data_IF_705875882841
#
_entry.id   IF_705875882841
#
_cell.length_a   1.000
_cell.length_b   1.000
_cell.length_c   1.000
_cell.angle_alpha   90.00
_cell.angle_beta   90.00
_cell.angle_gamma   90.00
#
_symmetry.space_group_name_H-M   'P 1'
#
loop_
_entity.id
_entity.type
_entity.pdbx_description
1 polymer ?
#
# COMPACT_ATOMS: atom_id res chain seq x y z
N UNK A 1 -62.13 -36.00 42.22
CA UNK A 1 -60.38 -36.30 42.29
C UNK A 1 -59.95 -36.33 40.86
N UNK A 2 -59.57 -35.32 40.57
CA UNK A 2 -58.46 -34.77 39.49
C UNK A 2 -59.30 -35.33 38.22
N UNK A 3 -58.97 -34.65 36.92
CA UNK A 3 -57.55 -33.51 36.66
C UNK A 3 -57.73 -33.44 34.95
N UNK A 4 -58.47 -32.02 34.53
CA UNK A 4 -57.32 -31.80 33.23
C UNK A 4 -57.89 -30.46 32.33
N UNK A 5 -57.66 -29.44 32.90
CA UNK A 5 -56.69 -28.20 32.35
C UNK A 5 -56.86 -28.44 30.53
N UNK A 6 -57.50 -27.39 29.67
CA UNK A 6 -57.04 -27.47 28.35
C UNK A 6 -57.00 -25.53 28.12
N UNK A 7 -56.40 -25.15 29.10
CA UNK A 7 -55.85 -23.38 28.31
C UNK A 7 -55.82 -23.65 26.45
N UNK A 8 -56.76 -22.82 25.83
CA UNK A 8 -56.08 -23.10 24.22
C UNK A 8 -55.49 -21.97 24.34
N UNK A 9 -54.18 -22.40 24.00
CA UNK A 9 -53.04 -20.77 24.29
C UNK A 9 -52.91 -20.55 22.63
N UNK A 10 -53.53 -19.79 22.24
CA UNK A 10 -53.65 -18.93 20.63
C UNK A 10 -52.00 -18.16 21.05
N UNK A 11 -51.40 -19.22 19.98
CA UNK A 11 -50.09 -18.37 19.57
C UNK A 11 -50.25 -18.05 18.53
N UNK A 12 -49.77 -16.42 18.76
CA UNK A 12 -49.87 -15.33 17.81
C UNK A 12 -48.29 -15.84 16.76
N UNK A 13 -48.69 -16.29 15.45
CA UNK A 13 -47.01 -16.46 14.95
C UNK A 13 -46.94 -15.12 14.13
N UNK A 14 -46.33 -14.48 15.39
CA UNK A 14 -45.45 -13.05 14.83
C UNK A 14 -44.67 -13.61 13.71
N UNK A 15 -44.81 -13.64 12.31
CA UNK A 15 -43.53 -13.64 11.35
C UNK A 15 -42.97 -12.92 11.30
N UNK A 16 -41.34 -13.31 12.58
CA UNK A 16 -40.65 -11.88 12.34
C UNK A 16 -39.52 -12.48 11.30
N UNK A 17 -39.93 -11.80 9.78
CA UNK A 17 -39.28 -11.52 8.90
C UNK A 17 -37.82 -11.03 9.37
N UNK A 18 -36.82 -11.94 9.43
CA UNK A 18 -35.65 -11.22 9.64
C UNK A 18 -35.28 -11.15 8.38
N UNK A 19 -34.93 -9.84 8.00
CA UNK A 19 -34.17 -9.47 6.80
C UNK A 19 -32.28 -9.49 7.41
N UNK A 20 -32.41 -11.16 6.87
CA UNK A 20 -30.55 -11.65 6.92
C UNK A 20 -29.72 -10.02 5.80
N UNK A 21 -29.64 -9.22 6.33
CA UNK A 21 -28.47 -8.25 5.77
C UNK A 21 -27.60 -9.23 5.28
N UNK A 22 -27.12 -8.90 4.31
CA UNK A 22 -25.96 -9.26 3.42
C UNK A 22 -24.79 -8.52 3.60
N UNK A 23 -23.66 -9.24 3.63
CA UNK A 23 -22.80 -8.83 4.13
C UNK A 23 -22.04 -8.55 2.45
N UNK A 24 -21.32 -7.51 2.32
CA UNK A 24 -20.58 -7.09 1.13
C UNK A 24 -19.12 -6.03 1.20
N UNK A 25 -18.70 -6.04 0.46
CA UNK A 25 -17.02 -5.97 0.90
C UNK A 25 -16.42 -4.64 -0.34
N UNK A 26 -15.62 -3.95 0.16
CA UNK A 26 -15.31 -3.13 -1.13
C UNK A 26 -13.74 -2.21 -0.62
N UNK A 27 -13.01 -2.43 -1.77
CA UNK A 27 -11.63 -2.17 -1.72
C UNK A 27 -11.64 -0.56 -1.99
N UNK A 28 -11.28 0.37 -0.92
CA UNK A 28 -11.03 1.84 -1.74
C UNK A 28 -11.21 2.39 -3.09
N UNK A 29 -11.96 2.40 -3.32
CA UNK A 29 -12.39 3.24 -4.86
C UNK A 29 -12.68 2.13 -5.97
N UNK A 30 -12.60 0.64 -5.11
CA UNK A 30 -13.50 -0.59 -6.27
C UNK A 30 -15.36 -0.31 -5.96
N UNK A 31 -16.05 -1.51 -6.60
CA UNK A 31 -16.92 -1.41 -6.13
C UNK A 31 -17.31 -2.28 -5.49
N UNK A 32 -17.79 -2.43 -4.68
CA UNK A 32 -18.56 -3.81 -3.62
C UNK A 32 -18.66 -5.11 -4.23
N UNK A 33 -18.25 -6.05 -3.53
CA UNK A 33 -18.24 -6.91 -3.72
C UNK A 33 -18.87 -8.03 -2.90
N UNK A 34 -19.47 -9.29 -2.87
CA UNK A 34 -19.92 -10.51 -2.00
C UNK A 34 -18.47 -11.14 -1.58
N UNK A 35 -19.20 -11.99 -0.64
CA UNK A 35 -18.48 -12.63 0.85
C UNK A 35 -17.45 -13.64 -0.16
N UNK A 36 -18.09 -14.46 -1.20
CA UNK A 36 -17.68 -15.68 -1.82
C UNK A 36 -16.25 -15.32 -3.00
N UNK A 37 -16.50 -13.94 -3.43
CA UNK A 37 -15.64 -13.02 -4.36
C UNK A 37 -14.60 -12.50 -2.97
N UNK A 38 -15.03 -12.13 -1.94
CA UNK A 38 -14.32 -11.93 -1.11
C UNK A 38 -12.96 -13.10 -0.37
N UNK A 39 -13.65 -14.31 0.05
CA UNK A 39 -12.74 -15.29 0.21
C UNK A 39 -12.13 -15.94 -0.85
N UNK A 40 -12.28 -15.65 -2.68
CA UNK A 40 -11.25 -15.92 -3.52
C UNK A 40 -10.06 -14.70 -3.37
N UNK A 41 -10.43 -13.49 -2.93
CA UNK A 41 -9.03 -12.21 -2.96
C UNK A 41 -8.13 -12.94 -1.85
N UNK A 42 -9.21 -13.47 -0.34
CA UNK A 42 -8.39 -13.76 0.25
C UNK A 42 -7.07 -14.63 0.27
N UNK A 43 -7.61 -15.97 -0.87
CA UNK A 43 -7.15 -17.07 -0.76
C UNK A 43 -5.81 -16.84 -2.00
N UNK A 44 -6.27 -15.70 -2.92
CA UNK A 44 -5.38 -15.26 -3.68
C UNK A 44 -4.26 -14.40 -3.11
N UNK A 45 -4.45 -13.75 -1.82
CA UNK A 45 -3.85 -12.89 -1.31
C UNK A 45 -2.99 -13.62 -0.64
N UNK A 46 -3.37 -14.93 0.08
CA UNK A 46 -2.68 -15.49 1.19
C UNK A 46 -1.51 -16.59 0.02
N UNK A 47 -1.43 -16.65 -1.21
CA UNK A 47 -0.96 -17.53 -1.92
C UNK A 47 0.60 -16.56 -1.66
N UNK A 48 0.55 -14.89 -1.40
CA UNK A 48 1.92 -14.66 -1.65
C UNK A 48 2.09 -14.03 -0.38
N UNK A 49 1.84 -14.42 0.77
CA UNK A 49 1.80 -13.93 2.37
C UNK A 49 1.16 -14.06 3.49
N UNK A 50 1.32 -13.47 4.61
CA UNK A 50 -0.22 -13.55 5.10
C UNK A 50 -1.01 -12.83 4.96
N UNK A 51 -2.27 -13.27 4.99
CA UNK A 51 -3.32 -12.27 4.72
C UNK A 51 -3.59 -11.38 6.18
N UNK A 52 -3.14 -9.67 5.56
CA UNK A 52 -3.45 -8.98 6.50
C UNK A 52 -5.00 -8.32 5.42
N UNK A 53 -5.44 -8.05 6.72
CA UNK A 53 -7.41 -7.61 6.69
C UNK A 53 -7.57 -6.57 7.51
N UNK A 54 -7.89 -5.40 6.83
CA UNK A 54 -7.96 -4.36 7.17
C UNK A 54 -9.67 -3.74 6.89
N UNK A 55 -10.51 -3.60 8.13
CA UNK A 55 -11.48 -3.28 7.84
C UNK A 55 -11.43 -1.50 8.43
N UNK A 56 -11.68 -0.96 7.38
CA UNK A 56 -11.51 1.03 7.49
C UNK A 56 -12.66 1.07 7.87
N UNK A 57 -13.82 0.83 7.35
CA UNK A 57 -15.07 1.54 7.79
C UNK A 57 -16.39 0.27 7.52
N UNK A 58 -17.18 0.79 7.99
CA UNK A 58 -18.69 -0.44 8.14
C UNK A 58 -19.86 0.58 7.89
N UNK A 59 -20.46 0.40 6.77
CA UNK A 59 -21.84 1.23 6.15
C UNK A 59 -22.86 0.23 6.18
N UNK A 60 -23.99 0.77 7.42
CA UNK A 60 -24.65 -0.29 7.17
C UNK A 60 -26.60 0.07 6.65
N UNK A 61 -27.12 -0.59 5.64
CA UNK A 61 -27.85 -0.19 4.73
C UNK A 61 -29.17 -1.10 5.34
N UNK A 62 -30.80 -0.80 4.89
CA UNK A 62 -31.32 -1.43 4.92
C UNK A 62 -31.29 -2.90 4.82
N UNK A 63 -30.65 -3.56 3.61
CA UNK A 63 -30.32 -4.41 3.49
C UNK A 63 -29.44 -5.28 3.20
N UNK A 64 -28.30 -4.43 3.60
CA UNK A 64 -26.66 -4.81 3.17
C UNK A 64 -26.25 -4.05 4.33
N UNK A 65 -24.68 -4.85 4.56
CA UNK A 65 -23.87 -4.18 5.08
C UNK A 65 -22.43 -3.65 4.78
N UNK A 66 -22.17 -2.96 4.49
CA UNK A 66 -20.82 -2.53 3.39
C UNK A 66 -19.20 -2.26 4.35
N UNK A 67 -18.44 -3.75 3.98
CA UNK A 67 -16.93 -3.45 4.82
C UNK A 67 -16.56 -3.04 3.62
N UNK A 68 -15.90 -1.84 3.63
CA UNK A 68 -14.49 -1.03 3.84
C UNK A 68 -13.33 -1.83 4.32
N UNK A 69 -12.45 -2.41 3.15
CA UNK A 69 -11.17 -3.36 3.69
C UNK A 69 -10.15 -2.63 2.74
N UNK A 70 -9.40 -2.77 3.29
CA UNK A 70 -7.52 -2.93 2.74
C UNK A 70 -7.48 -4.28 3.16
N UNK A 71 -6.72 -5.03 2.13
CA UNK A 71 -6.66 -6.71 1.97
C UNK A 71 -5.29 -6.61 1.42
N UNK A 72 -3.68 -7.29 1.76
CA UNK A 72 -3.03 -7.16 1.22
C UNK A 72 -2.14 -8.46 2.02
N UNK A 73 -0.95 -8.82 1.41
CA UNK A 73 -0.17 -9.49 2.32
C UNK A 73 1.26 -8.69 3.15
N UNK A 74 1.25 -9.12 4.27
CA UNK A 74 2.16 -8.92 5.14
C UNK A 74 3.36 -10.44 4.99
N UNK A 75 4.02 -9.54 4.08
CA UNK A 75 5.46 -10.28 3.85
C UNK A 75 5.75 -10.30 5.11
N UNK A 76 5.53 -12.17 6.18
CA UNK A 76 6.24 -12.34 7.21
C UNK A 76 7.02 -13.22 6.90
N UNK A 77 8.38 -12.50 7.54
CA UNK A 77 9.51 -13.98 7.70
C UNK A 77 8.71 -15.09 8.51
N UNK A 78 9.73 -16.39 8.92
CA UNK A 78 9.45 -17.38 9.25
C UNK A 78 9.21 -17.21 11.04
N UNK A 79 9.82 -16.63 11.37
CA UNK A 79 9.68 -15.95 12.78
C UNK A 79 8.43 -14.93 12.78
N UNK A 80 7.25 -14.56 12.01
CA UNK A 80 6.01 -13.24 12.41
C UNK A 80 6.77 -12.30 12.37
N UNK A 81 7.97 -11.57 11.65
CA UNK A 81 8.13 -10.36 11.55
C UNK A 81 7.52 -9.80 10.31
N UNK A 82 6.84 -8.65 10.19
CA UNK A 82 6.90 -7.50 9.08
C UNK A 82 8.14 -6.80 8.31
N UNK A 83 8.79 -7.41 7.47
CA UNK A 83 9.85 -7.18 6.97
C UNK A 83 9.69 -5.63 6.38
N UNK A 84 8.76 -4.83 6.84
CA UNK A 84 8.41 -3.45 5.81
C UNK A 84 7.86 -2.90 7.49
N UNK A 85 7.71 -3.03 8.42
CA UNK A 85 7.24 -2.50 9.60
C UNK A 85 7.95 -1.58 9.77
N UNK A 86 9.31 -1.03 9.35
CA UNK A 86 9.71 0.19 9.87
C UNK A 86 9.38 1.21 8.77
N UNK A 87 8.81 1.13 7.90
CA UNK A 87 8.01 2.16 6.77
C UNK A 87 7.00 2.65 7.57
N UNK A 88 6.17 2.21 7.93
CA UNK A 88 4.96 2.54 9.20
C UNK A 88 5.79 3.25 10.33
N UNK A 89 7.15 3.48 10.71
CA UNK A 89 7.41 4.54 11.86
C UNK A 89 7.79 5.67 10.72
N UNK A 90 7.96 5.51 9.84
CA UNK A 90 8.65 6.68 8.97
C UNK A 90 7.52 7.81 8.79
N UNK A 91 6.50 6.84 8.86
CA UNK A 91 5.18 8.07 8.60
C UNK A 91 5.06 9.53 9.55
N UNK A 92 4.74 10.56 9.02
CA UNK A 92 4.37 11.50 9.50
C UNK A 92 5.72 11.94 10.13
N UNK A 93 7.05 11.82 9.44
CA UNK A 93 8.68 12.32 9.66
C UNK A 93 8.51 13.19 8.63
N UNK A 94 9.46 14.01 8.31
CA UNK A 94 10.52 14.59 7.77
C UNK A 94 11.39 14.07 6.70
N UNK A 95 11.20 13.77 5.54
CA UNK A 95 12.37 12.98 4.90
C UNK A 95 13.67 14.20 4.68
N UNK A 96 15.27 13.22 5.01
CA UNK A 96 16.19 14.35 5.05
C UNK A 96 16.80 14.04 4.29
N UNK A 97 16.23 14.73 2.82
CA UNK A 97 16.79 14.72 1.58
C UNK A 97 18.03 14.78 1.38
N UNK A 98 18.17 16.30 2.02
CA UNK A 98 19.58 16.49 1.81
C UNK A 98 20.79 16.00 2.48
N UNK A 99 20.54 14.66 3.21
CA UNK A 99 21.48 13.50 3.32
C UNK A 99 22.14 12.86 2.87
N UNK A 100 21.42 12.68 1.11
CA UNK A 100 21.44 11.95 0.03
C UNK A 100 22.36 13.09 -0.89
N UNK A 101 23.27 12.49 -1.86
CA UNK A 101 23.94 13.49 -2.85
C UNK A 101 23.36 12.75 -4.22
N UNK A 102 23.62 13.57 -5.30
CA UNK A 102 23.06 13.91 -6.34
C UNK A 102 24.13 13.11 -6.86
N UNK A 103 24.55 13.27 -8.56
CA UNK A 103 25.31 12.50 -9.70
C UNK A 103 26.39 13.12 -9.44
N UNK A 104 26.78 14.24 -8.99
CA UNK A 104 27.97 15.37 -9.10
C UNK A 104 28.82 14.99 -7.31
N UNK A 105 28.51 14.27 -6.46
CA UNK A 105 28.83 14.08 -5.08
C UNK A 105 28.36 15.37 -4.25
N UNK A 106 27.36 15.64 -4.66
CA UNK A 106 26.90 17.19 -3.72
C UNK A 106 25.56 16.79 -2.82
N UNK A 107 25.45 17.20 -1.92
CA UNK A 107 24.15 17.13 -1.59
C UNK A 107 23.01 17.90 -1.94
N UNK A 108 21.76 17.30 -2.22
CA UNK A 108 20.53 17.56 -2.51
C UNK A 108 20.36 19.20 -1.36
N UNK A 109 19.32 20.17 -2.14
CA UNK A 109 19.10 21.11 -0.84
C UNK A 109 17.68 20.47 -0.27
N UNK A 110 17.75 20.93 1.07
CA UNK A 110 16.64 20.73 1.79
C UNK A 110 15.45 21.14 1.12
N UNK A 111 14.63 21.66 0.39
CA UNK A 111 14.05 22.30 0.42
C UNK A 111 13.55 21.85 -1.67
N UNK A 112 14.75 20.86 -1.94
CA UNK A 112 14.25 20.02 -2.78
C UNK A 112 12.95 18.87 -3.31
N UNK A 113 12.12 18.70 -2.26
CA UNK A 113 11.26 18.19 -1.96
C UNK A 113 9.89 19.09 -2.01
N UNK A 114 10.45 20.23 -1.48
CA UNK A 114 9.33 21.33 -1.31
C UNK A 114 8.48 21.68 -2.53
N UNK A 115 6.93 21.60 -2.40
CA UNK A 115 6.18 22.26 -3.44
C UNK A 115 5.73 21.36 -4.09
N UNK A 116 5.80 20.23 -4.18
CA UNK A 116 5.53 18.45 -5.08
C UNK A 116 5.37 17.66 -4.28
N UNK A 117 4.48 16.79 -3.96
CA UNK A 117 4.60 15.20 -3.79
C UNK A 117 5.61 14.73 -4.69
N UNK A 118 5.69 13.64 -3.62
CA UNK A 118 6.86 12.75 -4.02
C UNK A 118 7.39 11.27 -3.93
N UNK A 119 7.02 10.63 -4.84
CA UNK A 119 7.44 8.95 -4.85
C UNK A 119 8.90 8.57 -5.01
N UNK A 120 9.46 8.14 -3.23
CA UNK A 120 10.63 7.37 -3.50
C UNK A 120 10.34 5.93 -3.52
N UNK A 121 11.06 5.34 -4.46
CA UNK A 121 11.77 4.04 -4.24
C UNK A 121 12.80 3.87 -3.73
N UNK A 122 12.85 2.37 -2.96
CA UNK A 122 14.17 1.86 -2.67
C UNK A 122 13.54 0.68 -3.45
N UNK A 123 15.25 0.19 -3.73
CA UNK A 123 15.57 -1.09 -4.93
C UNK A 123 17.25 -1.70 -5.23
N UNK A 124 17.35 -2.65 -5.65
CA UNK A 124 18.42 -2.73 -6.12
C UNK A 124 18.93 -3.89 -7.12
N UNK A 125 19.54 -3.92 -8.34
CA UNK A 125 19.66 -4.17 -9.67
C UNK A 125 19.25 -5.47 -10.13
N UNK A 126 19.42 -6.32 -8.61
CA UNK A 126 19.05 -8.20 -8.55
C UNK A 126 17.78 -8.28 -7.49
N UNK A 127 16.91 -7.33 -7.67
CA UNK A 127 15.85 -7.30 -6.84
C UNK A 127 14.48 -7.92 -8.11
N UNK A 128 14.21 -9.36 -7.94
CA UNK A 128 12.98 -9.86 -8.94
C UNK A 128 11.94 -8.58 -8.25
N UNK A 129 10.89 -8.47 -7.27
CA UNK A 129 9.70 -7.98 -7.31
C UNK A 129 10.03 -6.28 -7.06
N UNK A 130 11.51 -5.60 -7.66
CA UNK A 130 11.70 -4.38 -7.85
C UNK A 130 11.66 -4.53 -9.37
N UNK A 131 11.76 -5.32 -10.14
CA UNK A 131 11.70 -5.51 -12.05
C UNK A 131 10.65 -5.59 -12.12
N UNK A 132 9.72 -6.18 -11.51
CA UNK A 132 7.90 -6.88 -11.91
C UNK A 132 7.42 -5.16 -11.01
N UNK A 133 7.76 -3.93 -10.25
CA UNK A 133 7.16 -3.15 -10.44
C UNK A 133 7.27 -1.73 -11.71
N UNK A 134 8.42 -2.23 -11.95
CA UNK A 134 9.24 -0.79 -13.06
C UNK A 134 8.02 -0.47 -14.18
N UNK A 135 7.15 -1.34 -14.81
CA UNK A 135 5.89 -0.70 -15.77
C UNK A 135 4.80 0.22 -15.03
N UNK A 136 4.66 -0.23 -13.89
CA UNK A 136 3.61 1.18 -12.89
C UNK A 136 4.18 1.71 -12.68
N UNK A 137 5.48 1.95 -11.83
CA UNK A 137 6.00 2.83 -12.07
C UNK A 137 6.41 3.57 -12.81
N UNK A 138 7.02 3.43 -14.07
CA UNK A 138 7.12 4.36 -15.26
C UNK A 138 5.29 5.22 -15.68
N UNK A 139 4.33 4.04 -15.81
CA UNK A 139 3.17 4.69 -15.92
C UNK A 139 2.59 5.92 -15.20
N UNK A 140 3.23 5.57 -13.67
CA UNK A 140 2.72 6.87 -12.81
C UNK A 140 3.73 8.01 -13.09
N UNK A 141 5.00 7.58 -13.36
CA UNK A 141 6.04 8.96 -13.76
C UNK A 141 5.07 9.97 -15.09
N UNK A 142 4.66 8.87 -15.95
CA UNK A 142 4.05 9.58 -17.22
C UNK A 142 2.82 10.12 -16.94
N UNK A 143 1.80 9.58 -16.45
CA UNK A 143 0.64 10.34 -15.59
C UNK A 143 1.05 11.37 -14.82
N UNK A 144 2.03 11.43 -14.46
CA UNK A 144 2.02 13.05 -13.47
C UNK A 144 2.94 13.90 -13.71
N UNK A 145 4.03 13.35 -14.59
CA UNK A 145 5.03 14.23 -15.47
C UNK A 145 5.29 14.88 -14.32
N UNK A 146 5.64 16.80 -14.12
CA UNK A 146 6.59 17.27 -12.92
C UNK A 146 5.46 17.71 -11.78
N UNK A 147 4.70 17.27 -11.98
CA UNK A 147 3.36 17.31 -10.59
C UNK A 147 3.79 16.81 -9.28
N UNK A 148 4.48 15.67 -9.78
CA UNK A 148 5.43 14.77 -8.50
C UNK A 148 6.92 14.48 -8.39
N UNK A 149 7.40 14.84 -7.79
CA UNK A 149 8.56 13.82 -7.89
C UNK A 149 8.95 12.74 -7.51
N UNK A 150 9.41 11.57 -8.56
CA UNK A 150 9.83 11.06 -8.72
C UNK A 150 11.52 10.22 -8.21
N UNK A 151 11.64 9.36 -7.98
CA UNK A 151 13.15 9.75 -7.00
C UNK A 151 13.30 7.96 -7.21
N UNK A 152 14.67 7.35 -6.91
CA UNK A 152 14.43 6.15 -6.73
C UNK A 152 16.19 6.34 -5.89
N UNK A 153 15.95 5.11 -5.03
CA UNK A 153 17.53 5.29 -4.08
C UNK A 153 18.06 3.70 -4.23
N UNK A 154 19.03 3.39 -4.21
CA UNK A 154 19.66 2.46 -4.17
C UNK A 154 20.97 2.35 -3.59
N UNK A 155 21.45 1.64 -2.56
CA UNK A 155 22.61 1.12 -2.01
C UNK A 155 23.70 1.23 -2.90
N UNK A 156 23.65 0.26 -4.49
CA UNK A 156 24.55 -0.26 -4.89
C UNK A 156 25.44 1.33 -5.56
N UNK A 157 26.32 1.52 -6.37
CA UNK A 157 27.21 2.19 -6.96
C UNK A 157 26.47 2.22 -8.41
N UNK A 158 26.67 3.97 -8.87
CA UNK A 158 26.62 4.25 -10.40
C UNK A 158 26.51 3.54 -11.46
N UNK A 159 28.03 3.11 -11.50
CA UNK A 159 28.20 2.03 -12.62
C UNK A 159 27.15 0.38 -12.38
N UNK A 160 26.77 0.09 -11.53
CA UNK A 160 26.04 -0.66 -11.23
C UNK A 160 24.05 -0.86 -11.69
N UNK A 161 24.13 0.82 -11.23
CA UNK A 161 22.70 1.23 -12.01
C UNK A 161 22.79 1.37 -13.25
N UNK A 162 23.85 1.95 -13.99
CA UNK A 162 24.03 3.01 -15.00
C UNK A 162 23.68 1.16 -16.03
N UNK A 163 24.56 0.07 -15.93
CA UNK A 163 24.38 -1.15 -16.32
C UNK A 163 23.23 -1.61 -16.52
N UNK A 164 21.89 -1.83 -15.18
CA UNK A 164 20.60 -2.09 -14.88
C UNK A 164 19.72 -1.09 -16.27
N UNK A 165 19.79 0.43 -16.19
CA UNK A 165 19.35 1.19 -17.00
C UNK A 165 19.86 1.01 -18.73
N UNK A 166 20.57 0.10 -18.62
CA UNK A 166 20.90 -0.01 -20.37
C UNK A 166 19.93 -1.42 -20.54
N UNK A 167 19.40 -1.72 -19.91
CA UNK A 167 18.42 -2.90 -19.83
C UNK A 167 16.50 -2.79 -20.22
N UNK A 168 16.86 -2.25 -18.45
CA UNK A 168 15.51 -1.88 -17.78
C UNK A 168 14.94 -0.65 -18.04
N UNK A 169 14.01 0.24 -18.84
CA UNK A 169 13.43 1.35 -18.74
C UNK A 169 12.99 1.71 -17.19
N UNK A 170 13.23 3.00 -16.88
CA UNK A 170 13.00 2.63 -15.11
C UNK A 170 13.28 4.77 -15.20
N UNK A 171 12.18 5.24 -15.54
CA UNK A 171 12.71 6.63 -15.34
C UNK A 171 12.63 7.85 -14.33
N UNK A 172 12.83 7.37 -13.40
CA UNK A 172 12.99 7.97 -11.98
C UNK A 172 14.46 9.01 -12.09
N UNK A 173 14.74 9.96 -11.34
CA UNK A 173 15.86 10.35 -10.90
C UNK A 173 16.53 9.29 -9.67
N UNK A 174 17.71 8.73 -10.51
CA UNK A 174 18.34 8.02 -9.51
C UNK A 174 19.46 8.29 -8.61
N UNK A 175 19.33 7.78 -7.38
CA UNK A 175 20.48 8.22 -6.21
C UNK A 175 21.06 6.92 -5.80
N UNK A 176 22.52 6.51 -6.21
CA UNK A 176 23.19 5.70 -6.08
C UNK A 176 23.89 5.87 -4.46
N UNK A 177 25.11 4.57 -4.30
CA UNK A 177 25.77 4.62 -2.89
C UNK A 177 25.31 5.42 -1.59
N UNK A 178 23.96 5.00 -1.27
CA UNK A 178 23.03 5.59 -0.40
C UNK A 178 23.21 4.38 1.15
N UNK A 179 23.95 3.10 1.09
CA UNK A 179 23.76 2.67 2.19
C UNK A 179 23.81 3.16 3.96
N UNK A 180 24.60 3.94 3.92
CA UNK A 180 24.54 5.03 5.14
C UNK A 180 23.10 5.42 5.41
N UNK A 181 22.74 6.11 4.24
CA UNK A 181 21.38 6.69 4.59
C UNK A 181 20.21 5.50 4.70
N UNK A 182 20.40 5.06 4.19
CA UNK A 182 19.29 3.56 4.07
C UNK A 182 19.51 2.84 4.86
N UNK A 183 20.57 2.98 5.99
CA UNK A 183 20.38 2.19 7.27
C UNK A 183 19.86 3.50 8.46
N UNK A 184 20.05 4.51 7.95
CA UNK A 184 19.53 5.39 8.99
C UNK A 184 18.15 6.08 8.95
N UNK A 185 17.55 5.21 8.13
CA UNK A 185 15.90 4.64 7.47
C UNK A 185 15.80 3.54 8.56
N UNK A 186 16.70 2.33 8.95
CA UNK A 186 16.48 1.09 8.90
C UNK A 186 15.50 0.84 7.58
N UNK A 187 15.69 0.92 6.35
CA UNK A 187 15.20 0.30 5.27
C UNK A 187 16.39 -1.38 4.94
N UNK A 188 15.33 -2.01 5.23
CA UNK A 188 16.29 -3.14 5.06
C UNK A 188 15.22 -4.12 4.24
N UNK A 189 14.47 -4.09 3.77
CA UNK A 189 13.72 -4.92 2.75
C UNK A 189 13.69 -4.09 1.71
N UNK A 190 12.83 -4.94 0.31
CA UNK A 190 13.05 -4.18 -1.17
C UNK A 190 12.12 -4.70 -1.88
N UNK A 191 11.46 -4.16 -2.70
CA UNK A 191 10.99 -2.80 -3.34
C UNK A 191 10.73 -2.36 -1.44
N UNK A 192 10.89 -0.94 -1.19
CA UNK A 192 10.55 -0.08 -0.35
C UNK A 192 10.10 1.21 -1.12
N UNK A 193 8.58 1.41 -0.78
CA UNK A 193 7.98 2.87 -1.54
C UNK A 193 7.48 3.79 -0.69
N UNK A 194 7.94 5.04 -0.08
CA UNK A 194 7.47 5.99 0.61
C UNK A 194 6.83 7.13 -0.69
N UNK A 195 5.59 7.81 -0.31
CA UNK A 195 5.02 8.99 -0.24
C UNK A 195 4.61 9.68 0.35
N UNK A 196 5.47 11.06 -0.08
CA UNK A 196 5.79 12.24 0.49
C UNK A 196 4.87 13.19 0.28
N UNK A 197 4.06 14.20 1.01
CA UNK A 197 3.39 15.44 0.63
C UNK A 197 4.48 16.12 0.22
N UNK A 198 3.94 17.38 -0.33
CA UNK A 198 4.10 18.63 -0.77
C UNK A 198 5.77 19.38 0.38
N UNK A 199 5.46 19.19 1.47
CA UNK A 199 6.48 19.38 2.77
C UNK A 199 7.39 18.39 3.10
N UNK A 200 7.16 17.56 2.19
CA UNK A 200 8.46 16.33 2.35
C UNK A 200 8.65 15.30 3.34
N UNK A 201 7.10 15.41 4.24
CA UNK A 201 6.56 14.59 5.15
C UNK A 201 5.89 13.68 4.40
N UNK A 202 6.49 12.20 5.21
CA UNK A 202 6.05 10.99 4.96
C UNK A 202 4.84 10.67 5.16
N UNK A 203 4.38 10.02 4.46
CA UNK A 203 2.57 10.10 4.48
C UNK A 203 2.07 8.20 4.37
N UNK A 204 3.15 7.86 3.39
CA UNK A 204 2.56 6.51 3.23
C UNK A 204 3.65 5.79 3.23
N UNK A 205 4.05 4.52 3.72
CA UNK A 205 5.20 3.42 3.06
C UNK A 205 4.08 2.06 2.66
N UNK A 206 4.38 1.89 1.75
CA UNK A 206 4.29 0.58 1.03
C UNK A 206 5.16 -0.43 0.05
N UNK A 207 5.17 -2.07 0.43
CA UNK A 207 6.16 -3.20 0.13
C UNK A 207 6.45 -2.41 -1.44
N UNK A 208 5.42 -2.77 -2.46
CA UNK A 208 5.06 -2.82 -3.83
C UNK A 208 4.19 -2.06 -4.72
N UNK A 209 4.49 -1.48 -5.71
CA UNK A 209 3.44 -0.48 -6.58
C UNK A 209 3.39 -1.27 -7.55
N UNK A 210 2.11 -2.18 -7.92
CA UNK A 210 1.91 -3.27 -8.53
C UNK A 210 0.26 -2.74 -9.06
N UNK A 211 -0.25 -3.50 -10.01
CA UNK A 211 -1.76 -3.07 -10.69
C UNK A 211 -2.21 -3.28 -9.60
N UNK A 212 -2.71 -4.03 -8.74
CA UNK A 212 -3.42 -4.10 -7.89
C UNK A 212 -3.70 -2.74 -7.09
N UNK A 213 -2.99 -2.35 -6.59
CA UNK A 213 -2.52 -1.21 -5.38
C UNK A 213 -2.79 -0.17 -6.27
N UNK A 214 -2.02 0.32 -7.90
CA UNK A 214 -1.59 1.10 -8.22
C UNK A 214 -2.95 2.30 -7.97
N UNK A 215 -4.10 2.06 -8.26
CA UNK A 215 -5.35 3.20 -8.58
C UNK A 215 -5.76 3.76 -6.85
N UNK A 216 -5.17 3.20 -5.79
CA UNK A 216 -5.03 3.59 -4.24
C UNK A 216 -3.66 4.80 -4.53
N UNK A 217 -2.62 4.19 -4.90
CA UNK A 217 -1.48 4.94 -5.42
C UNK A 217 -2.16 6.26 -5.58
N UNK A 218 -2.33 6.31 -7.00
CA UNK A 218 -3.40 7.60 -7.61
C UNK A 218 -3.60 8.61 -7.07
N UNK A 219 -4.57 7.85 -6.26
CA UNK A 219 -5.57 8.65 -5.82
C UNK A 219 -5.15 9.78 -4.26
N UNK A 220 -3.79 8.70 -3.90
CA UNK A 220 -3.10 9.56 -2.65
C UNK A 220 -2.33 10.83 -3.35
N UNK A 221 -1.66 10.31 -4.63
CA UNK A 221 -0.84 11.38 -4.87
C UNK A 221 -1.89 12.15 -5.89
N UNK A 222 -3.01 12.01 -5.86
CA UNK A 222 -4.32 12.99 -6.36
C UNK A 222 -4.88 14.33 -5.09
N UNK A 223 -4.72 13.55 -4.12
CA UNK A 223 -5.25 14.51 -2.71
C UNK A 223 -3.76 14.88 -2.13
N UNK A 224 -2.86 15.04 -3.07
CA UNK A 224 -1.15 15.65 -1.92
C UNK A 224 -0.91 16.34 -3.28
N UNK A 225 -1.47 16.84 -4.69
CA UNK A 225 -1.20 17.74 -5.37
C UNK A 225 -2.29 18.91 -4.85
#
# INVERSE_FOLDING_TARGET
MNIKLKCIFFILFLSINGFAQNNYYRILGGKPFDEEKYKTIKENVAKHGKVEEIILKTEIKKDSIINYVKIGTSALTPDGIDPYEDLKKLIGTKFKIEKFVDENSKNFKNDYLNGKPTLINFWFTRCPPCIEELPTLNNLKEKYGDKVNFISITFENQKAVETFLKKYKYNFKHIPNSQKQIDELNISSYPSNLILDKNGIVKIGESEIVEQNVATIEKILDILL
#
